data_IF_384569603388
#
_entry.id   IF_384569603388
#
_cell.length_a   1.000
_cell.length_b   1.000
_cell.length_c   1.000
_cell.angle_alpha   90.00
_cell.angle_beta   90.00
_cell.angle_gamma   90.00
#
_symmetry.space_group_name_H-M   'P 1'
#
loop_
_entity.id
_entity.type
_entity.pdbx_description
1 polymer ?
#
# COMPACT_ATOMS: atom_id res chain seq x y z
N UNK A 1 25.06 -48.07 -51.96
CA UNK A 1 25.47 -47.60 -51.01
C UNK A 1 24.57 -46.30 -49.96
N UNK A 2 23.36 -46.06 -49.31
CA UNK A 2 22.52 -45.30 -49.16
C UNK A 2 23.09 -44.38 -48.17
N UNK A 3 23.49 -42.96 -47.92
CA UNK A 3 23.32 -42.64 -46.50
C UNK A 3 21.81 -41.73 -46.50
N UNK A 4 21.80 -41.88 -45.20
CA UNK A 4 20.45 -41.11 -44.60
C UNK A 4 21.05 -40.43 -43.29
N UNK A 5 21.07 -38.53 -43.93
CA UNK A 5 21.11 -37.99 -43.58
C UNK A 5 20.05 -37.45 -42.17
N UNK A 6 20.10 -37.67 -40.64
CA UNK A 6 19.00 -37.37 -39.78
C UNK A 6 19.29 -35.76 -39.35
N UNK A 7 18.39 -34.90 -39.96
CA UNK A 7 18.15 -33.68 -39.49
C UNK A 7 17.46 -33.53 -37.99
N UNK A 8 18.57 -32.80 -37.13
CA UNK A 8 18.13 -32.26 -35.81
C UNK A 8 17.31 -31.43 -35.67
N UNK A 9 16.46 -31.12 -35.55
CA UNK A 9 15.52 -29.91 -35.45
C UNK A 9 15.74 -29.35 -33.90
N UNK A 10 16.22 -28.48 -33.60
CA UNK A 10 16.47 -28.19 -32.53
C UNK A 10 14.55 -27.09 -31.83
N UNK A 11 14.13 -27.24 -31.21
CA UNK A 11 12.75 -26.80 -31.04
C UNK A 11 13.45 -25.62 -29.60
N UNK A 12 13.77 -24.69 -29.71
CA UNK A 12 14.14 -23.58 -29.04
C UNK A 12 12.70 -23.19 -28.16
N UNK A 13 12.67 -22.85 -26.88
CA UNK A 13 11.71 -23.30 -25.88
C UNK A 13 12.00 -21.82 -25.73
N UNK A 14 11.40 -20.71 -26.00
CA UNK A 14 11.40 -18.95 -25.29
C UNK A 14 10.62 -19.45 -24.28
N UNK A 15 11.43 -18.77 -23.09
CA UNK A 15 10.39 -19.05 -21.51
C UNK A 15 9.83 -17.61 -21.39
N UNK A 16 9.27 -17.51 -22.06
CA UNK A 16 8.95 -15.77 -21.24
C UNK A 16 8.43 -16.01 -19.95
N UNK A 17 9.27 -14.79 -19.21
CA UNK A 17 9.21 -14.65 -17.70
C UNK A 17 8.01 -13.43 -17.66
N UNK A 18 7.02 -13.79 -17.50
CA UNK A 18 6.12 -12.70 -17.29
C UNK A 18 6.25 -12.31 -15.98
N UNK A 19 6.30 -11.22 -16.08
CA UNK A 19 6.42 -10.35 -13.81
C UNK A 19 5.07 -10.40 -13.78
N UNK A 20 4.92 -11.77 -13.23
CA UNK A 20 3.09 -11.67 -12.08
C UNK A 20 3.65 -11.04 -10.95
N UNK A 21 3.01 -9.46 -10.61
CA UNK A 21 3.30 -9.12 -9.72
C UNK A 21 2.11 -9.64 -8.75
N UNK A 22 2.65 -9.89 -7.81
CA UNK A 22 1.26 -10.43 -6.85
C UNK A 22 0.45 -9.48 -5.92
N UNK A 23 -0.61 -9.60 -5.81
CA UNK A 23 -1.48 -8.51 -5.11
C UNK A 23 -1.26 -8.25 -3.92
N UNK A 24 -1.35 -6.42 -3.57
CA UNK A 24 -0.54 -5.96 -2.40
C UNK A 24 -1.08 -6.49 -1.39
N UNK A 25 -2.03 -6.08 -1.59
CA UNK A 25 -3.78 -6.63 -0.24
C UNK A 25 -4.36 -7.83 -0.35
N UNK A 26 -4.47 -8.70 0.22
CA UNK A 26 -4.56 -10.25 -0.05
C UNK A 26 -5.60 -10.24 1.00
N UNK A 27 -6.19 -9.98 1.84
CA UNK A 27 -6.72 -9.64 3.35
C UNK A 27 -8.21 -9.85 3.32
N UNK A 28 -9.35 -10.18 3.94
CA UNK A 28 -10.61 -9.74 3.96
C UNK A 28 -11.30 -8.42 3.95
N UNK A 29 -11.89 -7.86 3.85
CA UNK A 29 -12.19 -6.55 3.86
C UNK A 29 -13.54 -6.82 5.04
N UNK A 30 -13.20 -5.51 5.81
CA UNK A 30 -13.49 -5.55 7.48
C UNK A 30 -14.93 -5.52 7.46
N UNK A 31 -15.94 -4.47 6.10
CA UNK A 31 -16.73 -3.94 6.00
C UNK A 31 -17.02 -3.18 5.16
N UNK A 32 -18.80 -2.74 4.61
CA UNK A 32 -18.38 -2.30 3.02
C UNK A 32 -19.39 -1.21 3.63
N UNK A 33 -18.97 0.15 3.19
CA UNK A 33 -19.86 1.24 3.55
C UNK A 33 -20.48 1.96 1.70
N UNK A 34 -22.01 2.08 2.02
CA UNK A 34 -22.33 2.92 0.93
C UNK A 34 -23.20 1.87 0.16
N UNK A 35 -23.61 1.79 -1.14
CA UNK A 35 -24.42 1.06 -1.80
C UNK A 35 -24.21 1.94 -3.72
N UNK A 36 -24.56 0.96 -4.21
CA UNK A 36 -24.33 0.51 -5.66
C UNK A 36 -23.61 0.05 -6.27
N UNK A 37 -23.74 0.17 -7.96
CA UNK A 37 -23.19 -0.40 -8.94
C UNK A 37 -21.72 -0.92 -9.15
N UNK A 38 -20.73 0.54 -8.82
CA UNK A 38 -19.40 0.44 -8.77
C UNK A 38 -18.90 0.33 -7.49
N UNK A 39 -17.81 -0.46 -6.94
CA UNK A 39 -17.02 -0.63 -5.88
C UNK A 39 -15.63 0.12 -5.91
N UNK A 40 -14.78 0.13 -4.97
CA UNK A 40 -13.35 0.25 -4.64
C UNK A 40 -12.74 -0.14 -3.61
N UNK A 41 -11.99 0.08 -3.12
CA UNK A 41 -11.08 -1.04 -2.24
C UNK A 41 -10.32 0.10 -1.20
N UNK A 42 -10.77 0.55 -0.29
CA UNK A 42 -9.69 1.33 0.48
C UNK A 42 -8.67 0.74 1.60
N UNK A 43 -7.70 0.71 1.69
CA UNK A 43 -6.81 0.19 2.39
C UNK A 43 -5.58 0.75 3.95
N UNK A 44 -6.00 0.61 4.82
CA UNK A 44 -5.15 1.07 5.47
C UNK A 44 -4.25 0.82 6.21
N UNK A 45 -3.22 1.28 5.98
CA UNK A 45 -1.79 0.52 6.16
C UNK A 45 -1.24 0.96 7.60
N UNK A 46 -1.02 0.35 8.50
CA UNK A 46 -0.43 0.91 9.98
C UNK A 46 1.09 0.58 9.66
N UNK A 47 1.28 -0.94 9.69
CA UNK A 47 2.27 -1.51 9.57
C UNK A 47 2.22 -2.47 8.34
N UNK A 48 3.23 -3.65 7.76
CA UNK A 48 3.20 -4.32 7.37
C UNK A 48 3.18 -5.82 8.14
N UNK A 49 1.46 -6.17 7.20
CA UNK A 49 0.66 -7.38 8.23
C UNK A 49 0.37 -6.67 9.22
N UNK A 50 -0.33 -5.76 9.40
CA UNK A 50 -1.41 -4.79 9.97
C UNK A 50 -1.96 -3.60 9.29
N UNK A 51 -2.38 -4.18 7.99
CA UNK A 51 -3.53 -3.21 7.37
C UNK A 51 -4.91 -4.17 6.74
N UNK A 52 -5.81 -2.82 7.20
CA UNK A 52 -7.27 -3.47 6.71
C UNK A 52 -7.79 -2.95 6.00
N UNK A 53 -9.21 -3.53 5.29
CA UNK A 53 -9.44 -3.24 4.45
C UNK A 53 -11.28 -2.78 4.49
N UNK A 54 -11.19 -1.79 3.56
CA UNK A 54 -13.09 -1.43 3.85
C UNK A 54 -13.42 -1.62 1.75
N UNK A 55 -14.25 -1.79 2.12
CA UNK A 55 -15.27 -1.65 0.63
C UNK A 55 -16.06 -0.38 0.83
N UNK A 56 -15.98 0.36 -1.03
CA UNK A 56 -17.02 1.23 -0.53
C UNK A 56 -18.16 0.89 -1.57
N UNK A 57 -18.82 1.64 -2.14
CA UNK A 57 -20.04 1.27 -3.04
C UNK A 57 -20.64 2.31 -3.17
N UNK A 58 -20.57 3.14 -4.63
CA UNK A 58 -21.68 4.01 -5.35
C UNK A 58 -22.17 3.85 -6.49
N UNK A 59 -23.02 4.31 -6.78
CA UNK A 59 -23.36 5.02 -8.24
C UNK A 59 -23.01 6.26 -8.69
N UNK A 60 -23.01 6.73 -9.81
CA UNK A 60 -23.07 8.02 -10.16
C UNK A 60 -20.98 8.17 -10.07
N UNK A 61 -20.78 9.86 -9.89
CA UNK A 61 -19.26 10.43 -9.50
C UNK A 61 -19.12 10.25 -7.96
N UNK A 62 -17.95 9.44 -7.56
CA UNK A 62 -17.89 9.68 -6.20
C UNK A 62 -16.49 9.64 -6.22
N UNK A 63 -15.68 10.91 -5.11
CA UNK A 63 -14.65 10.81 -4.86
C UNK A 63 -13.53 10.06 -3.76
N UNK A 64 -12.24 10.25 -3.52
CA UNK A 64 -11.72 9.73 -2.52
C UNK A 64 -12.33 9.91 -0.91
N UNK A 65 -13.01 11.31 -0.89
CA UNK A 65 -13.64 11.57 0.01
C UNK A 65 -14.59 11.25 0.72
N UNK A 66 -15.32 11.04 -0.48
CA UNK A 66 -16.96 10.47 -0.75
C UNK A 66 -16.57 8.47 0.06
N UNK A 67 -15.74 8.40 -0.13
CA UNK A 67 -15.74 6.87 0.41
C UNK A 67 -14.96 7.00 1.86
N UNK A 68 -13.90 7.48 2.47
CA UNK A 68 -13.56 7.90 3.85
C UNK A 68 -14.31 8.19 4.54
N UNK A 69 -15.38 9.45 4.04
CA UNK A 69 -16.73 9.94 5.31
C UNK A 69 -17.71 8.72 5.18
N UNK A 70 -17.53 7.95 3.79
CA UNK A 70 -18.53 6.92 4.66
C UNK A 70 -18.73 5.93 4.97
N UNK A 71 -16.98 5.02 4.52
CA UNK A 71 -16.36 4.16 5.82
C UNK A 71 -16.01 4.39 7.26
N UNK A 72 -16.28 6.26 7.62
CA UNK A 72 -15.99 6.01 8.96
C UNK A 72 -17.59 6.63 9.30
N UNK A 73 -18.38 6.84 8.58
CA UNK A 73 -20.19 6.75 9.25
C UNK A 73 -20.27 5.28 9.34
N UNK A 74 -19.84 4.50 8.33
CA UNK A 74 -20.81 3.13 8.39
C UNK A 74 -19.98 2.42 9.75
N UNK A 75 -18.82 2.44 10.39
CA UNK A 75 -18.39 1.20 11.41
C UNK A 75 -17.65 1.84 12.27
N UNK A 76 -16.35 1.60 12.15
CA UNK A 76 -15.47 1.26 13.45
C UNK A 76 -13.80 2.05 13.05
N UNK A 77 -13.66 2.18 11.33
CA UNK A 77 -12.79 3.30 11.61
C UNK A 77 -12.75 4.88 11.86
N UNK A 78 -12.27 5.32 12.65
CA UNK A 78 -12.44 6.95 12.76
C UNK A 78 -11.37 7.63 11.73
N UNK A 79 -11.98 8.42 11.13
CA UNK A 79 -11.21 9.34 9.82
C UNK A 79 -11.16 10.44 10.09
N UNK A 80 -9.70 11.09 10.94
CA UNK A 80 -9.43 12.39 11.08
C UNK A 80 -9.58 13.02 9.92
N UNK A 81 -9.92 14.48 10.13
CA UNK A 81 -9.59 15.26 8.85
C UNK A 81 -10.06 17.00 9.02
N UNK A 82 -8.93 17.72 8.63
CA UNK A 82 -9.07 19.08 8.57
C UNK A 82 -9.80 19.69 7.26
N UNK A 83 -10.94 20.21 7.32
CA UNK A 83 -11.37 20.87 6.15
C UNK A 83 -10.66 22.25 5.83
N UNK A 84 -9.91 22.58 4.75
CA UNK A 84 -9.33 23.74 4.57
C UNK A 84 -10.15 24.42 3.54
N UNK A 85 -10.73 25.67 3.69
CA UNK A 85 -11.57 26.17 2.95
C UNK A 85 -11.05 26.54 1.65
N UNK A 86 -10.06 27.24 2.34
CA UNK A 86 -9.58 28.19 0.97
C UNK A 86 -9.09 27.14 -0.38
N UNK A 87 -8.77 26.11 -0.02
CA UNK A 87 -8.41 24.79 -1.04
C UNK A 87 -9.91 24.16 -1.40
N UNK A 88 -10.85 24.46 -0.82
CA UNK A 88 -12.14 23.79 -0.86
C UNK A 88 -11.67 21.86 -0.50
N UNK A 89 -11.05 21.56 0.54
CA UNK A 89 -10.16 20.29 0.10
C UNK A 89 -9.89 19.61 1.81
N UNK A 90 -10.11 18.78 2.02
CA UNK A 90 -9.88 17.56 3.06
C UNK A 90 -8.65 17.12 3.14
N UNK A 91 -7.78 17.64 4.83
CA UNK A 91 -6.26 17.18 4.57
C UNK A 91 -6.45 16.17 5.73
N UNK A 92 -6.31 14.52 4.99
CA UNK A 92 -6.78 13.70 6.07
C UNK A 92 -5.33 13.52 7.30
N UNK A 93 -5.59 13.61 8.55
CA UNK A 93 -4.18 14.05 9.47
C UNK A 93 -4.47 12.71 10.15
N UNK A 94 -4.92 11.71 10.17
CA UNK A 94 -5.21 10.64 11.08
C UNK A 94 -6.07 9.72 10.63
N UNK A 95 -5.78 8.34 11.38
CA UNK A 95 -7.08 7.04 11.15
C UNK A 95 -6.74 6.40 12.80
N UNK A 96 -8.09 6.05 13.52
CA UNK A 96 -7.66 5.02 14.07
C UNK A 96 -9.32 3.92 14.13
N UNK A 97 -8.44 2.81 14.28
CA UNK A 97 -9.05 1.69 13.98
C UNK A 97 -8.29 0.34 15.39
N UNK A 98 -9.67 -0.31 16.19
CA UNK A 98 -9.79 -1.16 16.67
C UNK A 98 -8.22 -2.42 16.09
N UNK A 99 -7.02 -2.37 17.06
CA UNK A 99 -6.10 -3.41 16.68
C UNK A 99 -5.20 -2.75 14.98
N UNK A 100 -5.51 -1.06 15.20
CA UNK A 100 -4.41 -0.40 13.68
C UNK A 100 -3.42 -0.09 15.50
N UNK A 101 -1.85 0.01 14.33
CA UNK A 101 -0.81 0.16 15.29
C UNK A 101 0.30 0.88 14.25
N UNK A 102 0.50 2.28 14.57
CA UNK A 102 1.53 2.90 13.78
C UNK A 102 2.46 2.53 14.17
N UNK A 103 3.88 1.85 13.75
CA UNK A 103 4.76 1.71 13.18
C UNK A 103 5.87 2.68 13.98
N UNK A 104 6.42 2.92 14.97
CA UNK A 104 7.43 3.90 16.00
C UNK A 104 9.09 3.93 14.77
N UNK A 105 9.02 4.89 13.95
CA UNK A 105 9.89 5.11 13.12
C UNK A 105 11.29 5.36 14.13
N UNK A 106 10.86 5.93 15.23
CA UNK A 106 11.78 6.76 15.81
C UNK A 106 12.48 8.38 15.10
N UNK A 107 11.29 8.42 14.34
CA UNK A 107 11.87 10.14 13.65
C UNK A 107 10.42 10.72 13.66
N UNK A 108 11.16 12.15 14.24
CA UNK A 108 9.73 13.22 13.84
C UNK A 108 9.27 13.71 12.47
N UNK A 109 9.73 12.85 11.36
CA UNK A 109 8.77 12.89 10.17
C UNK A 109 8.33 11.84 10.16
N UNK A 110 7.36 11.25 10.61
CA UNK A 110 6.01 10.22 10.57
C UNK A 110 4.92 10.75 9.91
N UNK A 111 3.95 10.13 8.94
CA UNK A 111 2.92 10.41 9.06
C UNK A 111 2.40 9.58 7.52
N UNK A 112 1.07 10.14 7.38
CA UNK A 112 0.16 9.01 6.08
C UNK A 112 0.59 9.46 4.67
N UNK A 113 0.66 8.23 4.01
CA UNK A 113 1.25 8.72 2.41
C UNK A 113 0.02 8.18 1.92
N UNK A 114 -0.84 8.92 0.88
CA UNK A 114 -1.97 8.40 -0.03
C UNK A 114 -1.15 7.65 -0.97
N UNK A 115 -1.82 6.86 -1.42
CA UNK A 115 -1.65 5.89 -2.89
C UNK A 115 -3.23 5.65 -3.82
N UNK A 116 -2.94 5.59 -5.08
CA UNK A 116 -3.79 5.18 -5.58
C UNK A 116 -3.49 3.85 -6.83
N UNK A 117 -3.97 2.99 -7.02
CA UNK A 117 -3.66 1.57 -7.53
C UNK A 117 -5.22 1.50 -8.27
N UNK A 118 -4.93 0.79 -9.35
CA UNK A 118 -6.07 0.16 -10.42
C UNK A 118 -6.13 -1.19 -10.37
N UNK A 119 -5.12 -1.48 -9.81
CA UNK A 119 -5.32 -3.69 -10.10
C UNK A 119 -4.48 -3.90 -8.64
N UNK A 120 -4.22 -2.78 -7.69
CA UNK A 120 -3.23 -3.50 -6.09
C UNK A 120 -2.13 -4.66 -6.06
N UNK A 121 -1.33 -3.57 -7.22
CA UNK A 121 -0.31 -4.11 -7.43
C UNK A 121 1.20 -2.84 -7.92
N UNK A 122 0.71 -2.42 -8.95
CA UNK A 122 1.12 -0.86 -9.18
C UNK A 122 0.46 0.31 -8.25
N UNK A 123 1.41 0.71 -7.63
CA UNK A 123 0.88 1.88 -6.58
C UNK A 123 1.46 3.07 -7.33
N UNK A 124 0.42 4.35 -6.70
CA UNK A 124 1.34 5.76 -7.65
C UNK A 124 0.35 6.83 -6.52
N UNK A 125 1.61 7.67 -6.01
CA UNK A 125 1.53 8.64 -4.82
C UNK A 125 0.06 9.62 -5.42
N UNK A 126 -0.52 10.05 -4.51
CA UNK A 126 -1.82 10.81 -4.75
C UNK A 126 -1.76 11.81 -3.50
N UNK A 127 -2.22 13.15 -3.93
CA UNK A 127 -2.61 14.13 -3.03
C UNK A 127 -4.05 14.93 -3.14
N UNK A 128 -4.55 15.26 -2.71
CA UNK A 128 -6.05 15.76 -2.89
C UNK A 128 -6.89 14.51 -2.75
N UNK A 129 -7.70 14.25 -1.32
CA UNK A 129 -8.71 13.25 -1.87
C UNK A 129 -9.86 13.91 -1.99
N UNK A 130 -10.40 15.03 -2.57
CA UNK A 130 -11.46 15.07 -2.52
C UNK A 130 -11.18 15.46 -4.25
N UNK A 131 -10.32 15.47 -4.23
CA UNK A 131 -9.92 15.78 -6.30
C UNK A 131 -10.24 14.47 -7.01
N UNK A 132 -9.72 13.28 -6.63
CA UNK A 132 -9.97 11.93 -6.61
C UNK A 132 -11.32 11.35 -7.09
N UNK A 133 -11.58 11.17 -8.55
CA UNK A 133 -12.27 10.70 -8.65
C UNK A 133 -12.44 9.28 -8.97
N UNK A 134 -13.29 8.57 -8.13
CA UNK A 134 -13.06 7.07 -7.91
C UNK A 134 -13.45 6.16 -9.60
N UNK A 135 -12.79 5.00 -9.46
CA UNK A 135 -12.93 4.29 -10.57
C UNK A 135 -13.54 3.20 -10.31
N UNK A 136 -14.52 2.45 -10.70
CA UNK A 136 -14.77 0.59 -10.45
C UNK A 136 -13.63 -0.32 -10.45
N UNK A 137 -13.33 -1.25 -9.46
CA UNK A 137 -12.55 -1.43 -9.27
C UNK A 137 -11.15 -1.15 -8.91
N UNK A 138 -10.97 0.63 -8.40
CA UNK A 138 -9.41 0.84 -8.08
C UNK A 138 -9.82 0.95 -6.35
N UNK A 139 -8.38 0.27 -6.18
CA UNK A 139 -7.75 0.59 -4.81
C UNK A 139 -7.05 1.88 -4.55
N UNK A 140 -7.45 2.44 -3.50
CA UNK A 140 -6.72 3.66 -3.06
C UNK A 140 -6.38 3.13 -1.33
N UNK A 141 -5.31 3.82 -0.68
CA UNK A 141 -4.20 3.07 0.35
C UNK A 141 -3.91 4.71 1.30
N UNK A 142 -3.96 4.69 2.24
CA UNK A 142 -2.83 5.46 3.29
C UNK A 142 -2.05 4.60 4.45
N UNK A 143 -0.95 4.70 3.78
CA UNK A 143 0.12 4.06 4.59
C UNK A 143 0.93 5.03 5.61
N UNK A 144 1.18 4.35 6.64
CA UNK A 144 1.78 5.03 7.23
C UNK A 144 3.21 5.15 7.42
N UNK A 145 4.14 6.02 7.02
CA UNK A 145 5.45 6.06 6.97
C UNK A 145 6.05 6.97 7.13
N UNK A 146 7.94 6.91 7.89
CA UNK A 146 8.88 7.83 7.51
C UNK A 146 8.49 9.04 6.53
N UNK A 147 9.19 9.73 6.21
CA UNK A 147 9.40 10.71 5.14
C UNK A 147 11.01 10.97 4.94
N UNK A 148 11.70 11.32 3.78
CA UNK A 148 12.88 11.77 3.37
C UNK A 148 12.78 12.96 3.49
N UNK A 149 13.92 13.86 3.75
CA UNK A 149 14.53 15.61 3.99
C UNK A 149 13.03 15.64 2.72
N UNK A 150 13.48 15.94 1.77
CA UNK A 150 12.53 16.04 0.37
C UNK A 150 10.76 15.84 0.62
N UNK A 151 10.58 15.52 2.01
CA UNK A 151 9.00 15.11 1.73
C UNK A 151 8.50 13.90 1.46
N UNK A 152 9.34 13.00 0.46
CA UNK A 152 9.37 11.79 -0.14
C UNK A 152 9.07 10.49 0.67
N UNK A 153 7.86 9.76 1.04
CA UNK A 153 7.66 8.67 1.17
C UNK A 153 7.70 7.66 1.06
N UNK A 154 8.58 6.88 2.42
CA UNK A 154 10.02 5.81 2.47
C UNK A 154 9.09 4.42 1.64
N UNK A 155 8.07 4.28 2.24
CA UNK A 155 7.12 3.11 2.50
C UNK A 155 6.34 3.02 1.59
N UNK A 156 6.25 2.04 0.58
CA UNK A 156 4.74 1.96 -0.24
C UNK A 156 4.03 0.92 0.02
N UNK A 157 2.87 0.98 -0.08
CA UNK A 157 1.90 -0.12 0.42
C UNK A 157 2.42 -1.72 0.29
N UNK A 158 1.84 -2.39 1.76
CA UNK A 158 2.25 -3.54 1.58
C UNK A 158 4.03 -3.95 2.02
N UNK A 159 4.76 -2.61 1.93
CA UNK A 159 5.74 -2.56 2.33
C UNK A 159 6.30 -2.66 3.74
N UNK A 160 7.05 -3.64 3.83
CA UNK A 160 7.85 -3.68 5.63
C UNK A 160 8.40 -2.37 6.50
N UNK A 161 8.05 -1.84 6.88
CA UNK A 161 8.99 -1.08 7.68
C UNK A 161 10.60 -0.85 7.81
N UNK A 162 10.91 0.17 7.09
CA UNK A 162 12.39 -0.59 7.36
C UNK A 162 13.31 0.32 8.80
N UNK A 163 13.83 -0.76 9.53
CA UNK A 163 14.00 -0.44 10.80
C UNK A 163 15.62 0.41 10.81
N UNK A 164 15.16 1.43 11.90
CA UNK A 164 16.34 2.58 11.57
C UNK A 164 17.84 2.07 11.12
N UNK A 165 18.88 2.54 10.78
CA UNK A 165 19.84 2.68 10.45
C UNK A 165 20.77 1.96 11.44
N UNK A 166 20.40 2.73 12.94
CA UNK A 166 20.92 1.83 14.09
C UNK A 166 20.73 0.44 14.10
N UNK A 167 19.64 0.11 13.93
CA UNK A 167 19.41 -1.26 13.99
C UNK A 167 20.23 -2.32 13.05
N UNK A 168 20.53 -1.39 11.71
CA UNK A 168 21.29 -2.50 10.71
C UNK A 168 22.57 -2.85 11.58
N UNK A 169 23.20 -1.09 11.96
CA UNK A 169 24.71 -1.25 12.50
C UNK A 169 24.80 -2.15 13.68
N UNK A 170 23.25 -2.30 14.22
CA UNK A 170 23.91 -3.26 15.88
C UNK A 170 23.78 -4.96 15.08
N UNK A 171 22.99 -5.00 14.00
CA UNK A 171 22.88 -6.31 13.72
C UNK A 171 24.26 -6.94 12.86
N UNK A 172 24.87 -5.64 12.24
CA UNK A 172 26.21 -6.00 11.79
C UNK A 172 27.55 -5.79 12.66
N UNK A 173 27.65 -5.04 13.90
CA UNK A 173 28.69 -5.70 14.71
C UNK A 173 28.24 -6.77 15.62
N UNK A 174 27.04 -7.14 15.93
CA UNK A 174 26.84 -8.10 16.42
C UNK A 174 26.74 -9.28 15.97
N UNK A 175 26.93 -9.56 14.22
CA UNK A 175 27.87 -10.76 13.53
C UNK A 175 29.07 -10.45 13.40
N UNK A 176 29.52 -9.69 13.56
CA UNK A 176 31.29 -9.18 13.38
C UNK A 176 31.88 -10.03 14.79
N UNK A 177 30.65 -9.73 16.10
CA UNK A 177 31.17 -10.25 17.12
C UNK A 177 30.78 -11.75 17.70
N UNK A 178 30.08 -12.61 17.03
CA UNK A 178 30.27 -14.14 17.41
C UNK A 178 30.58 -14.42 16.23
N UNK A 179 31.37 -14.31 15.16
CA UNK A 179 32.26 -14.70 14.45
C UNK A 179 33.95 -14.78 15.72
N UNK A 180 34.40 -13.63 16.17
CA UNK A 180 34.75 -13.58 16.94
C UNK A 180 35.37 -14.47 17.92
N UNK A 181 34.21 -14.74 18.81
CA UNK A 181 33.91 -15.96 19.72
C UNK A 181 34.15 -16.90 19.28
N UNK A 182 33.87 -17.15 18.10
CA UNK A 182 33.96 -18.73 17.26
C UNK A 182 35.21 -19.11 16.32
N UNK A 183 36.33 -18.21 16.45
CA UNK A 183 38.24 -18.31 16.40
C UNK A 183 38.83 -18.38 17.65
#
# INVERSE_FOLDING_TARGET
>A
MKKFGVVCCVVGVCVFAANVNAATYTGSVEYTAGSGSNQATIAIDFDFGNSFLFNYQWDGIATGWDALAAIDTAGALDVDAIWYGEMAAHFVSDFDYAGGLEYDYGSAYAGWAYYGSTNNEIWTLKSGVDSRTLVNGCYDSWVWTNYDLNWIAIRQPGQMPIPEPVTILLFGLGGLLIRKCRA
#
